data_IF_715903310595
#
_entry.id   IF_715903310595
#
_cell.length_a   1.000
_cell.length_b   1.000
_cell.length_c   1.000
_cell.angle_alpha   90.00
_cell.angle_beta   90.00
_cell.angle_gamma   90.00
#
_symmetry.space_group_name_H-M   'P 1'
#
loop_
_entity.id
_entity.type
_entity.pdbx_description
1 polymer ?
#
# COMPACT_ATOMS: atom_id res chain seq x y z
N UNK A 1 -12.55 5.12 22.56
CA UNK A 1 -11.73 4.35 22.28
C UNK A 1 -12.62 4.24 20.53
N UNK A 2 -12.35 4.39 19.38
CA UNK A 2 -12.83 4.57 18.03
C UNK A 2 -12.25 3.57 17.58
N UNK A 3 -12.99 2.70 16.47
CA UNK A 3 -12.41 1.08 15.90
C UNK A 3 -12.68 1.42 14.15
N UNK A 4 -12.28 1.53 13.58
CA UNK A 4 -12.39 1.86 12.36
C UNK A 4 -11.92 0.66 11.44
N UNK A 5 -12.62 0.48 10.28
CA UNK A 5 -12.69 -0.87 9.78
C UNK A 5 -13.07 -1.27 8.05
N UNK A 6 -12.42 -1.42 6.97
CA UNK A 6 -12.98 -1.40 5.90
C UNK A 6 -12.08 -2.26 4.85
N UNK A 7 -12.86 -2.21 3.68
CA UNK A 7 -12.35 -3.69 2.76
C UNK A 7 -13.15 -3.93 1.92
N UNK A 8 -12.24 -4.44 0.53
CA UNK A 8 -12.89 -4.40 -0.84
C UNK A 8 -12.44 -5.94 -1.11
N UNK A 9 -12.97 -6.69 -1.87
CA UNK A 9 -12.08 -8.02 -2.35
C UNK A 9 -12.74 -8.22 -3.54
N UNK A 10 -12.35 -8.43 -4.72
CA UNK A 10 -13.28 -8.81 -5.69
C UNK A 10 -12.22 -8.81 -7.43
N UNK A 11 -12.89 -8.66 -8.23
CA UNK A 11 -11.85 -8.94 -9.75
C UNK A 11 -11.85 -7.44 -10.23
N UNK A 12 -11.07 -7.05 -11.01
CA UNK A 12 -10.38 -5.85 -11.45
C UNK A 12 -11.08 -4.75 -10.61
N UNK A 13 -10.46 -4.70 -9.13
CA UNK A 13 -10.80 -3.58 -8.42
C UNK A 13 -9.48 -2.87 -7.85
N UNK A 14 -8.75 -3.73 -8.29
CA UNK A 14 -6.77 -3.08 -7.88
C UNK A 14 -7.14 -1.47 -8.01
N UNK A 15 -7.57 -0.93 -8.43
CA UNK A 15 -7.51 0.44 -9.04
C UNK A 15 -7.95 1.35 -7.50
N UNK A 16 -8.65 1.11 -7.03
CA UNK A 16 -9.84 1.25 -5.53
C UNK A 16 -8.47 1.33 -4.50
N UNK A 17 -7.64 0.95 -4.52
CA UNK A 17 -6.79 1.12 -3.58
C UNK A 17 -5.07 2.29 -3.57
N UNK A 18 -4.82 2.78 -2.58
CA UNK A 18 -3.71 3.86 -2.29
C UNK A 18 -2.86 3.48 -3.37
N UNK A 19 -2.64 2.12 -3.91
CA UNK A 19 -1.35 1.52 -4.29
C UNK A 19 -1.29 1.34 -5.65
N UNK A 20 -2.25 1.45 -6.26
CA UNK A 20 -2.80 2.00 -7.50
C UNK A 20 -2.61 0.44 -8.25
N UNK A 21 -2.62 -0.96 -7.49
CA UNK A 21 -2.29 -2.46 -8.51
C UNK A 21 -3.46 -2.35 -9.56
N UNK A 22 -2.81 -3.04 -10.53
CA UNK A 22 -3.26 -3.18 -11.61
C UNK A 22 -4.78 -4.34 -12.07
N UNK A 23 -5.49 -4.30 -11.81
CA UNK A 23 -7.31 -4.53 -12.14
C UNK A 23 -7.09 -5.53 -13.27
N UNK A 24 -6.20 -6.09 -14.55
CA UNK A 24 -5.84 -6.21 -15.40
C UNK A 24 -4.94 -7.04 -16.17
N UNK A 25 -4.73 -7.83 -16.27
CA UNK A 25 -3.48 -8.64 -17.68
C UNK A 25 -4.31 -8.94 -19.06
N UNK A 26 -3.25 -9.35 -19.82
CA UNK A 26 -3.47 -10.19 -21.10
C UNK A 26 -3.43 -11.95 -20.94
N UNK A 27 -4.77 -12.43 -21.36
CA UNK A 27 -4.28 -13.57 -21.99
C UNK A 27 -3.93 -14.14 -23.14
N UNK A 28 -3.25 -15.16 -23.10
CA UNK A 28 -2.35 -15.86 -24.51
C UNK A 28 -3.61 -15.32 -25.95
N UNK A 29 -4.87 -15.07 -25.97
CA UNK A 29 -5.67 -14.97 -26.92
C UNK A 29 -5.34 -13.47 -27.10
N UNK A 30 -4.95 -12.17 -26.09
CA UNK A 30 -5.44 -11.32 -26.33
C UNK A 30 -6.12 -10.51 -25.17
N UNK A 31 -7.09 -11.13 -24.67
CA UNK A 31 -8.24 -10.59 -24.04
C UNK A 31 -7.66 -10.53 -22.63
N UNK A 32 -8.48 -9.33 -22.43
CA UNK A 32 -8.30 -8.73 -20.54
C UNK A 32 -8.59 -9.76 -19.70
N UNK A 33 -7.78 -9.97 -18.86
CA UNK A 33 -8.22 -10.83 -17.95
C UNK A 33 -7.91 -10.12 -16.27
N UNK A 34 -8.93 -10.02 -16.11
CA UNK A 34 -8.80 -9.25 -14.59
C UNK A 34 -8.11 -9.98 -13.15
N UNK A 35 -7.71 -9.16 -12.47
CA UNK A 35 -6.66 -9.95 -11.57
C UNK A 35 -8.20 -9.75 -10.63
N UNK A 36 -7.59 -10.95 -9.79
CA UNK A 36 -8.58 -10.92 -8.56
C UNK A 36 -7.64 -9.91 -7.60
N UNK A 37 -8.19 -8.83 -6.50
CA UNK A 37 -7.84 -7.87 -5.97
C UNK A 37 -8.51 -8.30 -3.67
N UNK A 38 -7.77 -7.91 -3.51
CA UNK A 38 -8.00 -7.59 -1.82
C UNK A 38 -7.50 -6.33 -1.28
N UNK A 39 -8.10 -5.65 -0.50
CA UNK A 39 -7.67 -4.47 0.07
C UNK A 39 -8.54 -4.26 1.56
N UNK A 40 -7.75 -4.02 2.46
CA UNK A 40 -8.37 -4.04 3.87
C UNK A 40 -7.42 -2.99 4.59
N UNK A 41 -8.07 -2.49 5.65
CA UNK A 41 -7.85 -1.65 6.72
C UNK A 41 -8.53 -1.57 8.08
N UNK A 42 -7.75 -1.64 9.15
CA UNK A 42 -8.35 -1.33 10.23
C UNK A 42 -7.50 -0.36 11.34
N UNK A 43 -8.04 0.14 12.14
CA UNK A 43 -7.23 1.33 12.60
C UNK A 43 -8.02 1.41 14.24
N UNK A 44 -7.27 2.04 15.00
CA UNK A 44 -8.01 2.32 16.39
C UNK A 44 -7.54 3.59 17.01
N UNK A 45 -8.29 4.27 17.18
CA UNK A 45 -8.35 5.41 17.55
C UNK A 45 -8.62 6.03 19.53
N UNK A 46 -7.75 6.14 20.24
CA UNK A 46 -7.72 6.39 21.80
C UNK A 46 -7.93 7.89 21.86
N UNK A 47 -8.99 8.55 22.85
CA UNK A 47 -8.94 9.70 23.31
C UNK A 47 -8.36 10.21 24.58
N UNK A 48 -7.05 9.88 24.89
CA UNK A 48 -6.72 9.84 26.23
C UNK A 48 -7.31 11.29 27.07
N UNK A 49 -7.34 12.35 26.57
CA UNK A 49 -7.86 13.68 26.89
C UNK A 49 -8.42 14.60 26.03
N UNK A 50 -9.31 15.68 26.28
CA UNK A 50 -10.27 16.64 25.01
C UNK A 50 -8.84 17.03 24.13
N UNK A 51 -7.57 17.12 24.51
CA UNK A 51 -6.53 17.60 24.03
C UNK A 51 -5.48 16.67 23.05
N UNK A 52 -5.50 15.73 23.63
CA UNK A 52 -4.62 14.61 22.61
C UNK A 52 -5.72 13.52 22.34
N UNK A 53 -5.34 13.05 20.72
CA UNK A 53 -5.86 11.73 20.11
C UNK A 53 -4.45 11.38 19.84
N UNK A 54 -4.72 9.70 19.66
CA UNK A 54 -3.58 8.90 19.47
C UNK A 54 -4.09 8.00 18.72
N UNK A 55 -3.66 7.74 17.44
CA UNK A 55 -4.32 6.34 16.33
C UNK A 55 -3.40 5.52 16.23
N UNK A 56 -3.41 4.56 15.45
CA UNK A 56 -2.99 3.78 14.76
C UNK A 56 -3.58 3.05 13.94
N UNK A 57 -3.24 2.63 12.43
CA UNK A 57 -3.88 1.91 11.38
C UNK A 57 -2.61 0.83 10.88
N UNK A 58 -3.43 0.04 10.27
CA UNK A 58 -3.15 -0.74 9.42
C UNK A 58 -3.66 -1.29 8.20
N UNK A 59 -3.03 -0.81 7.22
CA UNK A 59 -3.49 -1.40 6.07
C UNK A 59 -2.47 -2.74 5.13
N UNK A 60 -3.78 -2.99 3.93
CA UNK A 60 -2.67 -4.17 3.30
C UNK A 60 -3.48 -4.49 1.83
N UNK A 61 -2.86 -4.00 0.97
CA UNK A 61 -3.64 -4.36 -0.52
C UNK A 61 -2.72 -5.47 -1.14
N UNK A 62 -3.38 -6.55 -1.99
CA UNK A 62 -2.87 -7.81 -2.37
C UNK A 62 -3.61 -8.03 -3.80
N UNK A 63 -2.67 -8.28 -4.92
CA UNK A 63 -3.45 -8.57 -6.08
C UNK A 63 -2.75 -9.59 -6.32
N UNK A 64 -3.81 -10.67 -7.56
CA UNK A 64 -3.81 -12.16 -7.82
C UNK A 64 -2.42 -12.05 -8.83
N UNK A 65 -2.17 -13.01 -9.72
CA UNK A 65 -1.32 -13.40 -10.65
C UNK A 65 -2.53 -14.11 -11.50
N UNK A 66 -2.07 -13.93 -13.02
CA UNK A 66 -2.25 -13.88 -14.06
C UNK A 66 -1.66 -14.06 -15.19
N UNK A 67 -0.76 -15.50 -15.41
CA UNK A 67 0.38 -15.31 -16.69
C UNK A 67 0.08 -16.61 -17.45
N UNK A 68 0.87 -16.00 -18.67
CA UNK A 68 0.66 -17.38 -19.67
C UNK A 68 2.40 -17.49 -20.14
N UNK A 69 2.85 -18.45 -20.70
CA UNK A 69 4.39 -18.27 -21.94
C UNK A 69 4.05 -18.59 -23.05
N UNK A 70 4.44 -18.61 -24.16
CA UNK A 70 4.72 -18.23 -25.60
C UNK A 70 5.86 -17.94 -26.57
N UNK A 71 5.76 -18.97 -27.41
CA UNK A 71 7.06 -19.04 -28.06
C UNK A 71 8.66 -18.70 -27.21
N UNK A 72 8.66 -19.16 -25.70
CA UNK A 72 9.48 -19.03 -25.19
C UNK A 72 9.73 -17.29 -23.95
N UNK A 73 8.25 -16.48 -24.14
CA UNK A 73 8.35 -15.32 -23.92
C UNK A 73 7.30 -15.51 -22.65
N UNK A 74 7.52 -15.38 -21.57
CA UNK A 74 6.64 -14.84 -20.24
C UNK A 74 5.71 -13.35 -20.79
N UNK A 75 4.52 -13.84 -19.98
CA UNK A 75 3.49 -12.55 -20.20
C UNK A 75 2.56 -12.96 -19.29
N UNK A 76 2.03 -11.42 -19.00
CA UNK A 76 0.82 -11.86 -18.15
C UNK A 76 1.58 -10.56 -16.74
N UNK A 77 1.00 -11.11 -15.56
CA UNK A 77 0.96 -10.59 -14.15
C UNK A 77 1.58 -11.28 -13.16
N UNK A 78 2.56 -11.25 -12.57
CA UNK A 78 2.94 -11.91 -11.55
C UNK A 78 3.23 -13.30 -12.43
N UNK A 79 3.93 -13.58 -13.69
CA UNK A 79 4.78 -14.48 -13.89
C UNK A 79 6.30 -15.13 -13.32
N UNK A 80 6.22 -16.09 -13.15
CA UNK A 80 7.51 -16.53 -12.32
C UNK A 80 8.64 -16.96 -13.66
N UNK A 81 8.55 -16.94 -14.86
CA UNK A 81 9.25 -16.31 -15.94
C UNK A 81 9.57 -14.71 -15.69
N UNK A 82 9.50 -14.27 -14.97
CA UNK A 82 10.12 -13.05 -15.25
C UNK A 82 11.52 -12.84 -13.96
N UNK A 83 12.38 -11.98 -14.65
CA UNK A 83 13.44 -11.62 -14.15
C UNK A 83 13.72 -10.64 -12.96
N UNK A 84 13.66 -11.24 -11.76
CA UNK A 84 14.22 -10.18 -10.84
C UNK A 84 15.37 -10.25 -10.30
N UNK A 85 16.73 -10.56 -11.04
CA UNK A 85 18.19 -11.00 -10.59
C UNK A 85 18.41 -9.90 -10.32
N UNK A 86 18.02 -8.88 -11.16
CA UNK A 86 18.80 -7.43 -11.26
C UNK A 86 17.78 -6.22 -10.11
N UNK A 87 17.55 -6.94 -9.46
CA UNK A 87 16.47 -6.45 -8.46
C UNK A 87 17.47 -5.76 -6.66
N UNK A 88 17.13 -4.95 -6.45
CA UNK A 88 18.21 -4.56 -5.14
C UNK A 88 19.73 -4.62 -5.62
N UNK A 89 20.09 -4.39 -6.96
CA UNK A 89 21.23 -4.15 -7.02
C UNK A 89 21.59 -2.64 -7.94
N UNK A 90 22.31 -1.71 -7.99
CA UNK A 90 22.59 -0.69 -8.41
C UNK A 90 23.68 -0.72 -9.31
N UNK A 91 23.34 -0.44 -10.43
CA UNK A 91 23.62 -0.55 -12.19
C UNK A 91 23.58 -2.00 -12.48
N UNK A 92 22.93 -3.00 -11.91
CA UNK A 92 23.06 -4.04 -12.52
C UNK A 92 22.61 -4.20 -14.16
N UNK A 93 23.06 -5.24 -15.03
CA UNK A 93 23.23 -5.54 -16.10
C UNK A 93 21.75 -6.79 -16.20
N UNK A 94 21.32 -7.22 -15.08
CA UNK A 94 20.33 -7.81 -15.11
C UNK A 94 18.68 -7.07 -15.23
N UNK A 95 18.32 -7.87 -15.52
CA UNK A 95 16.77 -7.07 -15.73
C UNK A 95 15.72 -7.29 -14.34
N UNK A 96 15.33 -6.40 -13.64
CA UNK A 96 14.45 -6.58 -12.37
C UNK A 96 13.05 -5.94 -13.17
N UNK A 97 11.97 -6.90 -13.31
CA UNK A 97 10.42 -6.70 -13.64
C UNK A 97 9.87 -6.05 -12.12
N UNK A 98 9.83 -7.04 -11.03
CA UNK A 98 9.47 -6.16 -10.17
C UNK A 98 8.54 -6.26 -9.79
N UNK A 99 7.07 -7.07 -10.32
CA UNK A 99 5.59 -7.16 -10.23
C UNK A 99 5.02 -7.36 -8.79
N UNK A 100 4.57 -6.43 -8.54
CA UNK A 100 4.28 -6.19 -6.80
C UNK A 100 2.95 -6.71 -6.80
N UNK A 101 3.50 -7.68 -5.50
CA UNK A 101 2.25 -8.65 -4.96
C UNK A 101 1.01 -8.40 -3.87
N UNK A 102 2.11 -7.85 -2.89
CA UNK A 102 1.18 -7.08 -1.93
C UNK A 102 2.33 -6.01 -1.31
N UNK A 103 1.60 -4.59 -0.90
CA UNK A 103 2.00 -3.64 0.20
C UNK A 103 0.97 -3.78 1.69
N UNK A 104 1.88 -3.63 2.61
CA UNK A 104 1.33 -3.80 3.98
C UNK A 104 1.70 -2.10 4.58
N UNK A 105 0.97 -1.66 4.71
CA UNK A 105 1.34 -0.52 5.97
C UNK A 105 0.88 -0.31 7.58
N UNK A 106 1.53 0.01 8.30
CA UNK A 106 1.40 0.34 9.48
C UNK A 106 1.64 1.68 9.82
N UNK A 107 0.73 2.25 10.32
CA UNK A 107 1.02 4.03 10.79
C UNK A 107 0.69 3.90 12.44
N UNK A 108 1.40 4.52 12.92
CA UNK A 108 1.18 5.58 14.57
C UNK A 108 1.29 6.88 14.29
N UNK A 109 0.16 7.07 15.17
CA UNK A 109 0.27 8.99 15.08
C UNK A 109 0.10 9.84 16.24
N UNK A 110 0.09 10.69 16.23
CA UNK A 110 -0.51 11.62 17.90
C UNK A 110 -0.97 13.12 17.21
N UNK A 111 -2.44 13.26 17.80
CA UNK A 111 -2.59 15.25 17.37
C UNK A 111 -2.59 15.34 18.81
N UNK A 112 -1.97 16.64 18.64
CA UNK A 112 -2.04 17.40 20.06
C UNK A 112 -2.46 18.70 19.69
N UNK A 113 -3.79 19.05 20.49
CA UNK A 113 -4.24 20.22 20.25
C UNK A 113 -3.78 21.37 21.31
N UNK A 114 -3.64 22.39 20.68
CA UNK A 114 -2.62 23.37 21.78
C UNK A 114 -3.53 24.21 21.74
N UNK A 115 -4.43 24.92 21.10
CA UNK A 115 -6.00 25.97 21.30
C UNK A 115 -7.18 25.29 21.27
N UNK A 116 -7.89 25.30 21.75
CA UNK A 116 -9.52 25.28 21.22
C UNK A 116 -10.24 26.34 21.82
N UNK A 117 -10.90 27.51 21.50
CA UNK A 117 -11.29 28.64 21.43
C UNK A 117 -12.58 29.49 20.33
N UNK A 118 -12.74 29.89 20.69
CA UNK A 118 -13.83 31.11 19.58
C UNK A 118 -13.39 31.07 18.46
N UNK A 119 -12.41 31.38 18.32
CA UNK A 119 -11.28 31.76 16.84
C UNK A 119 -11.14 30.52 16.53
N UNK A 120 -11.04 29.26 16.61
CA UNK A 120 -11.08 27.94 16.17
C UNK A 120 -10.06 27.15 16.64
N UNK A 121 -9.61 25.97 16.21
CA UNK A 121 -8.40 24.83 17.03
C UNK A 121 -7.52 25.03 16.17
N UNK A 122 -6.08 25.13 17.25
CA UNK A 122 -4.84 24.66 16.42
C UNK A 122 -4.12 23.55 16.55
N UNK A 123 -3.77 22.09 15.75
CA UNK A 123 -3.61 20.80 16.08
C UNK A 123 -2.42 20.75 15.54
N UNK A 124 -1.18 20.45 16.40
CA UNK A 124 -0.28 19.39 15.72
C UNK A 124 -0.05 17.85 15.96
N UNK A 125 0.46 17.47 14.61
CA UNK A 125 0.51 15.30 14.77
C UNK A 125 2.38 15.73 14.34
N UNK A 126 2.26 14.14 14.67
CA UNK A 126 3.49 13.30 14.45
C UNK A 126 2.95 11.75 13.99
N UNK A 127 3.24 11.59 12.95
CA UNK A 127 2.78 10.15 12.47
C UNK A 127 4.49 9.53 12.01
N UNK A 128 4.15 8.03 12.67
CA UNK A 128 5.24 7.03 11.78
C UNK A 128 4.54 6.37 11.01
N UNK A 129 5.20 5.90 9.68
CA UNK A 129 4.75 5.04 8.88
C UNK A 129 5.76 3.98 8.29
N UNK A 130 5.05 2.75 8.43
CA UNK A 130 6.13 2.02 7.97
C UNK A 130 5.57 0.86 7.14
N UNK A 131 5.97 1.24 5.39
CA UNK A 131 5.03 0.88 4.54
C UNK A 131 6.43 -0.67 4.07
N UNK A 132 5.37 -1.81 3.41
CA UNK A 132 6.41 -2.91 3.38
C UNK A 132 5.92 -3.51 1.91
N UNK A 133 6.71 -3.60 0.71
CA UNK A 133 6.58 -4.10 -0.50
C UNK A 133 6.75 -5.29 -0.53
N UNK A 134 6.13 -6.40 -1.08
CA UNK A 134 6.88 -7.62 -1.75
C UNK A 134 5.56 -7.91 -3.04
N UNK A 135 7.05 -8.40 -3.71
CA UNK A 135 6.69 -8.76 -5.12
C UNK A 135 6.37 -10.18 -5.76
N UNK A 136 6.18 -10.22 -6.76
CA UNK A 136 5.79 -11.66 -7.16
C UNK A 136 6.95 -12.56 -7.55
N UNK A 137 7.38 -13.76 -7.11
CA UNK A 137 8.67 -14.46 -7.46
C UNK A 137 8.77 -14.80 -8.71
N UNK A 138 9.63 -14.40 -8.83
CA UNK A 138 10.66 -14.65 -10.38
C UNK A 138 11.83 -15.50 -10.55
N UNK A 139 12.78 -14.81 -11.98
CA UNK A 139 14.03 -15.71 -11.91
C UNK A 139 15.13 -14.86 -10.79
N UNK A 140 15.69 -15.09 -10.00
CA UNK A 140 16.50 -14.56 -9.08
C UNK A 140 15.28 -13.99 -7.88
N UNK A 141 14.04 -14.56 -7.31
CA UNK A 141 13.83 -14.83 -6.23
C UNK A 141 12.34 -13.95 -5.90
N UNK A 142 12.09 -13.20 -4.75
CA UNK A 142 10.77 -12.51 -4.84
C UNK A 142 12.09 -11.44 -3.57
N UNK A 143 12.42 -10.36 -4.51
CA UNK A 143 12.83 -8.88 -3.29
C UNK A 143 11.86 -8.47 -2.66
N UNK A 144 12.14 -7.86 -1.82
CA UNK A 144 11.12 -7.10 -1.12
C UNK A 144 11.50 -6.00 -0.77
N UNK A 145 11.37 -4.72 -0.58
CA UNK A 145 11.75 -3.76 -0.15
C UNK A 145 10.34 -3.02 1.53
N UNK A 146 11.10 -2.06 1.91
CA UNK A 146 10.48 -1.90 2.97
C UNK A 146 10.98 0.07 3.62
N UNK A 147 9.94 1.07 3.88
CA UNK A 147 10.13 2.58 3.90
C UNK A 147 9.27 2.89 4.91
N UNK A 148 10.32 3.75 5.75
CA UNK A 148 10.12 3.85 7.26
C UNK A 148 10.03 5.77 6.94
N UNK A 149 8.59 6.42 7.36
CA UNK A 149 8.62 7.84 6.75
C UNK A 149 7.85 8.21 8.17
N UNK A 150 8.58 9.50 8.44
CA UNK A 150 8.08 10.40 9.49
C UNK A 150 7.59 11.79 8.92
N UNK A 151 5.96 11.89 9.42
CA UNK A 151 5.72 13.30 9.21
C UNK A 151 5.34 14.26 10.44
N UNK A 152 5.19 14.89 10.35
CA UNK A 152 5.28 16.08 11.12
C UNK A 152 3.85 17.21 10.50
N UNK A 153 3.04 17.54 10.91
CA UNK A 153 1.59 18.05 10.58
C UNK A 153 0.89 19.27 11.68
N UNK A 154 0.74 20.29 10.58
CA UNK A 154 0.29 21.51 11.36
C UNK A 154 -1.43 21.84 10.82
N UNK A 155 -2.08 21.89 11.47
CA UNK A 155 -3.60 22.42 11.11
C UNK A 155 -4.22 23.24 11.89
N UNK A 156 -5.09 24.64 11.21
CA UNK A 156 -5.62 25.40 11.81
C UNK A 156 -7.39 24.57 11.54
N UNK A 157 -8.18 25.06 12.24
CA UNK A 157 -9.56 24.94 11.65
C UNK A 157 -10.51 26.03 12.60
N UNK A 158 -10.31 26.99 11.52
CA UNK A 158 -11.48 28.24 12.07
C UNK A 158 -12.76 27.86 11.92
N UNK A 159 -13.56 27.00 12.04
CA UNK A 159 -15.00 26.91 12.46
C UNK A 159 -15.59 25.84 12.75
N UNK A 160 -15.04 25.21 13.77
CA UNK A 160 -14.85 23.85 14.20
C UNK A 160 -16.00 24.05 15.63
#
# INVERSE_FOLDING_TARGET
LELHMAGLAGWGINRYGSVLLPDATLKANGSPDPLFGVQAQAGIIAHPNPRIDVYGYFGTQRVGHSYFNENGSSYGYGNPGYSNAGCLQELSTLSCTANTRSVSEITIGGWWRFFKGKFGTVEAGTQLAYSRRQIWSGIGGDPHTSMSQIFFDFRYLPFQ
#
